data_IF_134243939795
#
_entry.id   IF_134243939795
#
_cell.length_a   1.000
_cell.length_b   1.000
_cell.length_c   1.000
_cell.angle_alpha   90.00
_cell.angle_beta   90.00
_cell.angle_gamma   90.00
#
_symmetry.space_group_name_H-M   'P 1'
#
loop_
_entity.id
_entity.type
_entity.pdbx_description
1 polymer ?
#
# COMPACT_ATOMS: atom_id res chain seq x y z
N UNK A 1 23.69 25.52 -53.35
CA UNK A 1 23.55 25.37 -52.23
C UNK A 1 23.55 24.05 -52.05
N UNK A 2 24.42 23.17 -51.27
CA UNK A 2 24.51 22.22 -50.68
C UNK A 2 25.58 21.56 -49.73
N UNK A 3 24.90 22.43 -48.14
CA UNK A 3 25.60 22.29 -47.23
C UNK A 3 25.70 20.96 -46.89
N UNK A 4 26.35 20.12 -47.05
CA UNK A 4 26.12 18.79 -46.79
C UNK A 4 27.12 18.32 -46.24
N UNK A 5 27.13 18.74 -44.81
CA UNK A 5 28.14 18.32 -43.28
C UNK A 5 27.46 17.61 -42.43
N UNK A 6 27.42 15.84 -42.89
CA UNK A 6 26.94 14.86 -41.55
C UNK A 6 27.46 15.22 -40.18
N UNK A 7 27.78 15.59 -40.19
CA UNK A 7 28.42 16.02 -38.59
C UNK A 7 27.61 17.10 -38.21
N UNK A 8 26.90 18.11 -39.10
CA UNK A 8 26.55 19.44 -38.19
C UNK A 8 25.12 18.80 -38.18
N UNK A 9 24.76 18.12 -39.27
CA UNK A 9 23.17 17.76 -38.94
C UNK A 9 23.20 16.62 -37.56
N UNK A 10 24.61 15.44 -37.38
CA UNK A 10 24.22 14.61 -36.40
C UNK A 10 24.29 15.61 -35.39
N UNK A 11 25.10 17.01 -34.89
CA UNK A 11 25.60 17.43 -33.92
C UNK A 11 24.02 17.96 -33.39
N UNK A 12 23.38 18.82 -34.57
CA UNK A 12 21.95 19.23 -33.95
C UNK A 12 21.05 18.58 -33.65
N UNK A 13 21.01 16.85 -33.76
CA UNK A 13 20.34 16.34 -33.51
C UNK A 13 20.62 15.65 -32.20
N UNK A 14 22.31 15.52 -31.67
CA UNK A 14 22.59 15.53 -30.66
C UNK A 14 22.55 16.25 -29.16
N UNK A 15 22.25 17.55 -30.01
CA UNK A 15 21.58 18.77 -29.19
C UNK A 15 20.63 18.64 -28.53
N UNK A 16 19.32 18.34 -29.52
CA UNK A 16 17.78 18.08 -29.30
C UNK A 16 18.28 16.93 -28.19
N UNK A 17 18.63 15.63 -28.91
CA UNK A 17 18.32 14.59 -27.68
C UNK A 17 18.63 15.16 -26.03
N UNK A 18 19.98 15.78 -26.09
CA UNK A 18 20.94 15.69 -24.81
C UNK A 18 19.64 16.99 -24.24
N UNK A 19 19.15 18.28 -24.74
CA UNK A 19 18.02 19.38 -24.26
C UNK A 19 16.73 18.07 -23.94
N UNK A 20 16.57 17.43 -24.33
CA UNK A 20 14.98 16.35 -24.15
C UNK A 20 15.23 16.31 -22.60
N UNK A 21 16.38 14.80 -22.93
CA UNK A 21 17.02 14.52 -21.08
C UNK A 21 17.04 15.31 -20.35
N UNK A 22 17.77 16.30 -20.83
CA UNK A 22 18.01 17.20 -19.38
C UNK A 22 16.61 17.82 -18.75
N UNK A 23 15.75 18.19 -19.92
CA UNK A 23 14.47 18.15 -19.25
C UNK A 23 13.99 17.28 -18.15
N UNK A 24 13.83 16.27 -18.61
CA UNK A 24 13.31 14.91 -18.20
C UNK A 24 13.97 15.03 -16.76
N UNK A 25 15.74 15.15 -16.92
CA UNK A 25 16.33 15.07 -15.39
C UNK A 25 15.90 16.36 -14.61
N UNK A 26 15.71 17.50 -15.04
CA UNK A 26 15.16 18.47 -14.55
C UNK A 26 13.76 18.08 -14.12
N UNK A 27 12.86 17.65 -14.53
CA UNK A 27 11.48 17.32 -14.18
C UNK A 27 11.42 16.16 -12.73
N UNK A 28 12.50 15.34 -13.10
CA UNK A 28 12.49 14.32 -11.94
C UNK A 28 13.06 15.09 -10.77
N UNK A 29 14.36 15.91 -10.94
CA UNK A 29 14.84 16.69 -10.10
C UNK A 29 13.73 17.65 -9.15
N UNK A 30 12.89 18.15 -9.49
CA UNK A 30 11.82 19.06 -9.22
C UNK A 30 10.97 17.89 -8.60
N UNK A 31 10.07 16.83 -8.75
CA UNK A 31 9.64 15.74 -8.24
C UNK A 31 10.63 15.36 -6.89
N UNK A 32 11.59 14.67 -6.55
CA UNK A 32 12.16 14.45 -6.09
C UNK A 32 12.98 15.92 -5.00
N UNK A 33 13.15 17.04 -5.31
CA UNK A 33 13.67 17.97 -4.39
C UNK A 33 12.15 18.59 -3.91
N UNK A 34 12.05 19.46 -4.56
CA UNK A 34 10.61 20.34 -4.50
C UNK A 34 9.60 19.99 -3.95
N UNK A 35 8.66 18.99 -4.66
CA UNK A 35 7.76 18.01 -4.30
C UNK A 35 7.62 17.30 -3.18
N UNK A 36 9.17 16.67 -2.85
CA UNK A 36 9.05 15.43 -2.15
C UNK A 36 8.07 15.65 -0.18
N UNK A 37 8.42 17.00 -0.07
CA UNK A 37 7.49 16.94 1.50
C UNK A 37 5.95 16.66 1.29
N UNK A 38 5.65 16.87 0.26
CA UNK A 38 4.11 17.38 -0.31
C UNK A 38 3.86 15.87 -0.47
N UNK A 39 4.58 14.65 -1.03
CA UNK A 39 4.25 13.61 -1.69
C UNK A 39 4.71 12.81 -0.32
N UNK A 40 5.43 12.84 0.43
CA UNK A 40 6.12 12.28 1.75
C UNK A 40 4.33 12.19 2.80
N UNK A 41 4.40 13.60 3.10
CA UNK A 41 2.98 13.57 3.88
C UNK A 41 1.77 12.89 3.18
N UNK A 42 1.70 13.04 2.10
CA UNK A 42 0.13 12.26 1.88
C UNK A 42 0.51 10.87 1.54
N UNK A 43 2.17 10.15 1.39
CA UNK A 43 2.28 9.06 1.38
C UNK A 43 2.13 8.35 3.23
N UNK A 44 2.03 9.15 3.91
CA UNK A 44 1.97 9.47 5.14
C UNK A 44 1.10 9.13 5.97
N UNK A 45 0.21 9.72 5.49
CA UNK A 45 -1.45 9.96 5.32
C UNK A 45 -2.28 8.56 5.12
N UNK A 46 -1.78 8.06 3.86
CA UNK A 46 -2.11 6.99 3.48
C UNK A 46 -1.52 5.44 4.32
N UNK A 47 -0.60 6.10 5.17
CA UNK A 47 -0.21 4.75 6.18
C UNK A 47 -0.61 4.83 7.34
N UNK A 48 -1.48 6.31 7.62
CA UNK A 48 -2.44 5.88 9.00
C UNK A 48 -3.69 6.08 8.68
N UNK A 49 -4.17 5.25 8.65
CA UNK A 49 -5.34 4.50 8.70
C UNK A 49 -5.98 4.70 9.91
N UNK A 50 -7.39 5.89 9.91
CA UNK A 50 -7.63 6.35 10.93
C UNK A 50 -8.96 4.81 11.07
N UNK A 51 -8.40 3.87 12.25
CA UNK A 51 -9.58 3.15 12.63
C UNK A 51 -10.28 3.44 13.68
N UNK A 52 -11.74 4.00 13.30
CA UNK A 52 -12.61 3.67 14.43
C UNK A 52 -12.83 2.85 15.05
N UNK A 53 -13.09 2.93 16.51
CA UNK A 53 -13.27 1.77 17.39
C UNK A 53 -14.75 2.21 17.44
N UNK A 54 -15.63 1.08 17.20
CA UNK A 54 -17.06 1.30 17.35
C UNK A 54 -17.06 0.91 18.99
N UNK A 55 -17.88 1.61 19.36
CA UNK A 55 -18.31 1.76 21.01
C UNK A 55 -19.09 0.65 21.51
N UNK A 56 -18.84 -0.22 22.48
CA UNK A 56 -19.45 -1.56 22.44
C UNK A 56 -21.25 -0.87 22.39
N UNK A 57 -21.90 -1.62 21.68
CA UNK A 57 -23.39 -1.42 22.21
C UNK A 57 -24.20 -2.11 23.36
N UNK A 58 -25.14 -1.14 24.00
CA UNK A 58 -25.86 -1.32 25.26
C UNK A 58 -26.69 -2.80 25.57
N UNK A 59 -26.38 -3.28 26.68
CA UNK A 59 -26.95 -4.66 27.20
C UNK A 59 -28.05 -4.62 26.84
N UNK A 60 -28.83 -5.45 26.30
CA UNK A 60 -30.90 -6.00 26.28
C UNK A 60 -30.60 -6.67 27.67
N UNK A 61 -31.79 -6.36 27.95
CA UNK A 61 -31.77 -6.33 29.54
C UNK A 61 -34.00 -7.15 29.90
N UNK A 62 -34.00 -8.20 30.19
CA UNK A 62 -35.07 -8.46 30.18
C UNK A 62 -35.85 -7.82 31.36
N UNK A 63 -37.23 -7.69 32.08
CA UNK A 63 -38.08 -6.93 33.02
C UNK A 63 -37.50 -7.54 34.14
N UNK A 64 -37.01 -8.50 34.48
CA UNK A 64 -36.24 -9.07 35.27
C UNK A 64 -34.59 -8.70 35.57
N UNK A 65 -34.21 -8.20 34.61
CA UNK A 65 -33.07 -7.88 34.61
C UNK A 65 -31.97 -9.19 34.10
N UNK A 66 -32.66 -9.75 33.56
CA UNK A 66 -31.47 -10.71 32.10
C UNK A 66 -31.40 -10.32 31.43
N UNK A 67 -29.72 -10.31 31.27
CA UNK A 67 -29.41 -10.30 29.75
C UNK A 67 -29.11 -11.17 28.79
N UNK A 68 -30.20 -10.37 27.73
CA UNK A 68 -30.94 -11.49 26.45
C UNK A 68 -29.66 -11.50 25.34
N UNK A 69 -28.94 -10.18 25.51
CA UNK A 69 -27.98 -9.95 24.04
C UNK A 69 -26.40 -8.51 24.85
N UNK A 70 -25.82 -9.38 24.46
CA UNK A 70 -24.40 -8.98 24.60
C UNK A 70 -23.84 -8.97 23.73
N UNK A 71 -22.54 -8.28 23.82
CA UNK A 71 -21.59 -8.02 22.90
C UNK A 71 -19.96 -8.96 23.18
N UNK A 72 -19.24 -9.52 22.73
CA UNK A 72 -18.29 -10.33 22.66
C UNK A 72 -17.18 -9.64 22.32
N UNK A 73 -15.76 -9.12 22.67
CA UNK A 73 -15.53 -8.57 21.71
C UNK A 73 -14.60 -10.08 21.31
N UNK A 74 -14.14 -10.25 19.98
CA UNK A 74 -13.38 -11.34 19.22
C UNK A 74 -12.56 -11.10 18.36
N UNK A 75 -11.44 -11.54 18.70
CA UNK A 75 -9.99 -10.84 18.06
C UNK A 75 -10.21 -11.74 16.70
N UNK A 76 -9.21 -10.92 15.90
CA UNK A 76 -9.82 -11.37 14.42
C UNK A 76 -8.38 -11.26 13.76
N UNK A 77 -8.00 -12.63 13.31
CA UNK A 77 -6.56 -12.25 12.97
C UNK A 77 -6.56 -12.29 10.76
N UNK A 78 -5.87 -11.29 10.30
CA UNK A 78 -6.26 -10.95 9.06
C UNK A 78 -4.99 -10.89 8.64
N UNK A 79 -4.42 -11.88 7.31
CA UNK A 79 -3.57 -12.10 6.87
C UNK A 79 -3.60 -11.33 4.94
N UNK A 80 -2.70 -10.41 4.58
CA UNK A 80 -2.54 -10.34 3.30
C UNK A 80 -2.39 -11.27 2.16
N UNK A 81 -3.02 -11.72 1.70
CA UNK A 81 -2.85 -13.03 0.41
C UNK A 81 -1.50 -12.41 -0.43
N UNK A 82 -1.20 -11.07 -0.77
CA UNK A 82 -0.55 -10.65 -1.57
C UNK A 82 0.84 -11.05 -0.92
N UNK A 83 0.50 -10.29 0.72
CA UNK A 83 2.38 -10.44 1.69
C UNK A 83 2.93 -11.76 1.21
N UNK A 84 2.09 -12.73 1.54
CA UNK A 84 2.39 -14.05 1.83
C UNK A 84 2.98 -14.73 0.49
N UNK A 85 2.87 -14.18 -0.49
CA UNK A 85 3.52 -15.19 -1.77
C UNK A 85 3.48 -16.43 -1.98
N UNK A 86 5.17 -16.86 -2.15
CA UNK A 86 5.38 -18.29 -1.72
C UNK A 86 5.68 -18.97 -0.57
N UNK A 87 5.52 -18.39 0.51
CA UNK A 87 5.73 -18.27 2.09
C UNK A 87 4.48 -18.61 2.29
N UNK A 88 3.18 -18.27 1.54
CA UNK A 88 1.67 -19.41 2.12
C UNK A 88 1.98 -20.76 2.28
N UNK A 89 2.47 -21.49 1.73
CA UNK A 89 2.82 -22.55 2.31
C UNK A 89 2.99 -23.33 3.35
N UNK A 90 4.27 -22.76 3.73
CA UNK A 90 4.73 -23.02 5.38
C UNK A 90 4.17 -22.06 6.59
N UNK A 91 3.40 -20.52 5.94
CA UNK A 91 2.77 -19.90 6.97
C UNK A 91 1.54 -20.49 7.79
N UNK A 92 0.68 -20.89 6.49
CA UNK A 92 -1.00 -21.52 6.73
C UNK A 92 -0.80 -22.08 7.94
N UNK A 93 0.25 -23.55 7.61
CA UNK A 93 0.01 -24.48 8.60
C UNK A 93 0.61 -24.14 10.17
N UNK A 94 1.78 -23.18 9.99
CA UNK A 94 1.57 -22.86 11.49
C UNK A 94 0.99 -21.67 12.12
N UNK A 95 -0.05 -21.11 11.00
CA UNK A 95 -0.77 -20.18 11.91
C UNK A 95 -1.93 -21.14 12.35
N UNK A 96 -1.90 -21.70 11.87
CA UNK A 96 -3.09 -22.88 11.89
C UNK A 96 -3.23 -23.68 13.08
N UNK A 97 -1.82 -24.35 13.28
CA UNK A 97 -1.38 -24.65 14.59
C UNK A 97 -1.24 -23.50 16.17
N UNK A 98 -1.03 -22.98 16.19
CA UNK A 98 -0.96 -20.93 16.91
C UNK A 98 -2.17 -21.44 16.83
N UNK A 99 -3.49 -21.04 15.99
CA UNK A 99 -4.88 -20.71 16.53
C UNK A 99 -5.69 -21.88 16.39
N UNK A 100 -5.10 -23.11 17.05
CA UNK A 100 -5.75 -24.44 16.94
C UNK A 100 -7.12 -24.46 15.90
N UNK A 101 -6.51 -24.30 14.69
CA UNK A 101 -7.92 -23.92 13.79
C UNK A 101 -7.39 -24.78 12.73
N UNK A 102 -8.32 -25.86 11.58
CA UNK A 102 -7.79 -26.81 11.21
C UNK A 102 -7.60 -25.38 9.93
N UNK A 103 -6.05 -26.14 8.87
CA UNK A 103 -5.76 -25.42 8.31
C UNK A 103 -6.79 -25.44 6.96
N UNK A 104 -7.40 -26.07 6.59
CA UNK A 104 -8.38 -26.00 6.21
C UNK A 104 -9.81 -24.78 5.94
N UNK A 105 -10.31 -23.93 7.41
CA UNK A 105 -10.47 -22.90 7.74
C UNK A 105 -9.64 -21.42 7.70
N UNK A 106 -8.22 -21.65 7.59
CA UNK A 106 -7.94 -20.50 7.80
C UNK A 106 -7.51 -20.27 6.17
N UNK A 107 -7.71 -21.20 5.37
CA UNK A 107 -7.36 -20.61 4.02
C UNK A 107 -8.68 -20.29 2.87
N UNK A 108 -9.98 -19.40 4.04
CA UNK A 108 -10.76 -19.01 3.58
C UNK A 108 -10.25 -17.90 2.47
#
# INVERSE_FOLDING_TARGET
>A
MTLESPRLRLGVVAIVIVSLFAALVARLWYLQVLAAPQYRTQAAVNSVRTVYTEAPRGRILDRQGRVLVDNKVTDAVVVSREELGTRRAEVVPRLAQVLKMQASDVDK
#
